data_IF_948312753271
#
_entry.id   IF_948312753271
#
_cell.length_a   1.000
_cell.length_b   1.000
_cell.length_c   1.000
_cell.angle_alpha   90.00
_cell.angle_beta   90.00
_cell.angle_gamma   90.00
#
_symmetry.space_group_name_H-M   'P 1'
#
loop_
_entity.id
_entity.type
_entity.pdbx_description
1 polymer ?
#
# COMPACT_ATOMS: atom_id res chain seq x y z
N UNK A 1 -5.05 -7.51 -4.34
CA UNK A 1 -4.37 -6.30 -4.85
C UNK A 1 -5.33 -5.35 -4.63
N UNK A 2 -6.37 -4.74 -4.42
CA UNK A 2 -7.33 -4.01 -3.44
C UNK A 2 -7.01 -4.73 -2.26
N UNK A 3 -6.72 -3.68 -1.45
CA UNK A 3 -7.41 -3.80 0.23
C UNK A 3 -8.24 -3.37 0.86
N UNK A 4 -7.61 -1.93 0.88
CA UNK A 4 -8.80 -1.03 2.08
C UNK A 4 -9.16 -0.45 0.62
N UNK A 5 -11.03 -0.35 0.92
CA UNK A 5 -11.72 0.81 0.40
C UNK A 5 -12.10 1.57 1.35
N UNK A 6 -13.09 2.40 0.08
CA UNK A 6 -14.00 3.65 1.12
C UNK A 6 -14.80 3.79 0.02
N UNK A 7 -16.41 3.24 0.14
CA UNK A 7 -17.05 2.51 -0.69
C UNK A 7 -18.46 3.44 -0.29
N UNK A 8 -19.19 3.77 -1.35
CA UNK A 8 -20.51 4.46 -1.07
C UNK A 8 -21.87 4.31 -2.04
N UNK A 9 -22.58 3.76 -1.62
CA UNK A 9 -24.15 3.29 -2.66
C UNK A 9 -25.36 4.44 -2.17
N UNK A 10 -26.23 5.01 -3.09
CA UNK A 10 -27.18 5.58 -2.11
C UNK A 10 -28.51 4.52 -2.74
N UNK A 11 -28.97 4.10 -1.21
CA UNK A 11 -29.83 3.30 -1.36
C UNK A 11 -30.79 3.52 -0.07
N UNK A 12 -31.98 3.39 -0.02
CA UNK A 12 -33.20 3.32 0.97
C UNK A 12 -33.05 2.00 1.42
N UNK A 13 -32.85 2.16 3.03
CA UNK A 13 -32.79 1.15 3.42
C UNK A 13 -33.69 1.06 4.89
N UNK A 14 -34.78 0.56 4.62
CA UNK A 14 -35.86 0.15 5.97
C UNK A 14 -34.96 -0.23 6.93
N UNK A 15 -34.30 0.67 8.11
CA UNK A 15 -33.25 0.22 9.49
C UNK A 15 -34.40 -0.08 10.59
N UNK A 16 -35.79 -0.42 10.26
CA UNK A 16 -36.18 -1.10 11.47
C UNK A 16 -36.47 -2.63 11.75
N UNK A 17 -35.48 -3.00 10.42
CA UNK A 17 -36.00 -4.45 10.12
C UNK A 17 -34.49 -4.86 9.86
N UNK A 18 -33.28 -4.27 10.40
CA UNK A 18 -31.62 -4.40 10.38
C UNK A 18 -31.48 -5.73 11.62
N UNK A 19 -31.10 -7.02 11.33
CA UNK A 19 -31.24 -8.42 12.14
C UNK A 19 -30.16 -8.01 13.22
N UNK A 20 -28.83 -7.03 13.32
CA UNK A 20 -28.17 -6.57 13.82
C UNK A 20 -28.27 -5.34 14.64
N UNK A 21 -27.36 -5.42 16.20
CA UNK A 21 -27.52 -4.02 16.80
C UNK A 21 -26.77 -2.75 16.70
N UNK A 22 -27.57 -2.35 15.68
CA UNK A 22 -26.95 -0.97 15.42
C UNK A 22 -26.26 -0.10 16.24
N UNK A 23 -25.33 0.48 16.00
CA UNK A 23 -25.07 1.72 17.15
C UNK A 23 -25.74 2.96 15.84
N UNK A 24 -26.61 3.38 17.23
CA UNK A 24 -27.04 4.98 16.70
C UNK A 24 -26.12 5.63 17.12
N UNK A 25 -26.07 6.92 15.82
CA UNK A 25 -25.38 8.21 16.13
C UNK A 25 -26.47 9.48 16.36
N UNK A 26 -26.41 10.33 16.86
CA UNK A 26 -27.25 11.28 17.16
C UNK A 26 -26.22 12.45 16.71
N UNK A 27 -27.26 13.62 16.38
CA UNK A 27 -27.09 14.93 16.35
C UNK A 27 -28.33 15.77 17.58
N UNK A 28 -27.41 16.54 18.23
CA UNK A 28 -28.14 17.59 19.33
C UNK A 28 -28.35 18.91 18.70
N UNK A 29 -29.46 19.72 18.49
CA UNK A 29 -29.88 21.07 18.32
C UNK A 29 -30.99 21.21 18.95
N UNK A 30 -30.83 22.78 18.86
CA UNK A 30 -31.63 23.32 19.62
C UNK A 30 -32.48 24.35 18.99
N UNK A 31 -34.34 23.32 19.60
CA UNK A 31 -35.28 24.19 18.88
C UNK A 31 -35.55 25.25 19.14
N UNK A 32 -35.66 26.21 17.85
CA UNK A 32 -36.33 27.44 18.28
C UNK A 32 -37.03 28.11 19.07
N UNK A 33 -38.21 27.17 18.79
CA UNK A 33 -39.41 27.56 18.83
C UNK A 33 -39.51 26.87 20.41
N UNK A 34 -38.82 26.17 21.34
CA UNK A 34 -39.10 25.73 22.17
C UNK A 34 -38.07 26.14 23.46
N UNK A 35 -37.04 25.92 22.70
CA UNK A 35 -35.59 26.36 23.57
C UNK A 35 -34.63 25.39 23.80
N UNK A 36 -35.57 23.95 23.45
CA UNK A 36 -35.16 23.00 23.92
C UNK A 36 -33.48 22.19 23.11
N UNK A 37 -32.84 21.25 23.57
CA UNK A 37 -31.86 20.46 23.22
C UNK A 37 -32.56 18.61 22.76
N UNK A 38 -32.73 19.39 21.25
CA UNK A 38 -33.88 17.71 20.82
C UNK A 38 -32.61 16.71 20.11
N UNK A 39 -32.28 15.78 20.06
CA UNK A 39 -31.88 14.29 19.30
C UNK A 39 -32.65 14.01 18.68
N UNK A 40 -32.25 14.09 17.39
CA UNK A 40 -32.41 13.50 16.39
C UNK A 40 -31.11 12.10 15.96
N UNK A 41 -31.71 10.96 15.31
CA UNK A 41 -30.31 9.68 15.07
C UNK A 41 -30.09 10.57 13.54
N UNK A 42 -29.18 10.90 13.49
CA UNK A 42 -28.16 10.80 11.96
C UNK A 42 -27.74 9.96 11.08
N UNK A 43 -27.16 8.85 11.71
CA UNK A 43 -27.01 7.72 11.16
C UNK A 43 -26.70 6.23 12.10
N UNK A 44 -27.17 5.23 11.51
CA UNK A 44 -26.43 4.15 12.09
C UNK A 44 -25.31 3.38 11.65
N UNK A 45 -24.39 2.83 12.63
CA UNK A 45 -23.33 2.14 12.22
C UNK A 45 -22.84 0.78 12.94
N UNK A 46 -22.43 0.12 12.28
CA UNK A 46 -21.73 -1.52 12.68
C UNK A 46 -20.47 -1.19 12.05
N UNK A 47 -19.94 -2.40 13.21
CA UNK A 47 -18.15 -2.97 13.16
C UNK A 47 -18.29 -4.56 12.92
N UNK A 48 -17.86 -4.75 11.88
CA UNK A 48 -17.12 -6.06 11.33
C UNK A 48 -16.14 -6.26 11.36
N UNK A 49 -15.56 -7.09 11.94
CA UNK A 49 -13.77 -7.88 11.62
C UNK A 49 -13.17 -6.30 10.95
N UNK A 50 -13.33 -4.99 11.67
CA UNK A 50 -12.39 -3.47 11.15
C UNK A 50 -13.30 -3.13 10.16
N UNK A 51 -14.00 -3.44 9.37
CA UNK A 51 -15.05 -2.70 8.73
C UNK A 51 -15.84 -1.71 8.96
N UNK A 52 -16.08 -0.79 8.84
CA UNK A 52 -17.36 -0.01 9.31
C UNK A 52 -18.33 0.19 8.33
N UNK A 53 -19.20 -0.43 8.41
CA UNK A 53 -20.82 0.18 8.25
C UNK A 53 -21.40 1.55 8.30
N UNK A 54 -21.74 2.72 7.58
CA UNK A 54 -21.90 3.66 8.12
C UNK A 54 -23.69 3.84 7.40
N UNK A 55 -25.20 3.59 7.60
CA UNK A 55 -26.09 4.42 7.00
C UNK A 55 -26.48 5.81 7.39
N UNK A 56 -26.11 6.76 6.51
CA UNK A 56 -26.31 8.06 6.57
C UNK A 56 -28.01 8.57 6.23
N UNK A 57 -28.76 8.60 7.20
CA UNK A 57 -30.10 8.97 6.98
C UNK A 57 -30.94 9.75 6.11
N UNK A 58 -30.24 10.99 6.12
CA UNK A 58 -30.75 12.27 5.38
C UNK A 58 -30.03 12.00 4.22
N UNK A 59 -28.95 11.41 3.88
CA UNK A 59 -28.71 10.74 2.25
C UNK A 59 -28.61 9.75 1.93
N UNK A 60 -29.49 8.88 2.44
CA UNK A 60 -29.85 7.41 2.13
C UNK A 60 -28.67 6.84 1.60
N UNK A 61 -27.85 6.82 1.97
CA UNK A 61 -26.53 6.37 1.83
C UNK A 61 -25.67 5.28 2.30
N UNK A 62 -25.80 4.02 2.46
CA UNK A 62 -24.78 3.38 2.88
C UNK A 62 -22.92 3.65 2.22
N UNK A 63 -22.08 3.16 3.49
CA UNK A 63 -20.78 3.69 3.23
C UNK A 63 -20.46 2.26 3.98
N UNK A 64 -19.47 1.95 3.29
CA UNK A 64 -18.19 0.74 3.69
C UNK A 64 -16.57 1.54 3.49
N UNK A 65 -16.48 1.42 5.21
CA UNK A 65 -14.76 1.22 5.65
C UNK A 65 -13.96 0.50 5.77
N UNK A 66 -13.25 0.15 5.21
CA UNK A 66 -12.39 -1.27 6.07
C UNK A 66 -11.76 -1.98 4.66
N UNK A 67 -11.14 -3.04 5.01
CA UNK A 67 -10.66 -4.03 4.09
C UNK A 67 -11.37 -4.67 3.50
N UNK A 68 -11.64 -4.80 2.54
CA UNK A 68 -12.68 -5.87 1.68
C UNK A 68 -12.90 -7.28 2.06
N UNK A 69 -11.60 -7.76 2.31
CA UNK A 69 -11.12 -9.39 2.50
C UNK A 69 -11.94 -9.71 3.59
N UNK A 70 -11.69 -8.95 4.73
CA UNK A 70 -12.63 -8.73 6.17
C UNK A 70 -14.27 -8.95 6.45
N UNK A 71 -14.76 -8.70 5.02
CA UNK A 71 -16.25 -9.74 5.09
C UNK A 71 -15.90 -10.87 4.67
N UNK A 72 -14.94 -11.68 3.88
CA UNK A 72 -14.86 -13.01 3.72
C UNK A 72 -14.08 -14.07 4.69
N UNK A 73 -13.40 -13.09 5.75
CA UNK A 73 -12.57 -14.06 6.59
C UNK A 73 -12.58 -13.39 7.89
N UNK A 74 -12.23 -14.17 8.88
CA UNK A 74 -12.46 -13.55 10.60
C UNK A 74 -11.01 -13.05 10.80
N UNK A 75 -9.90 -13.67 10.65
CA UNK A 75 -8.78 -13.31 10.68
C UNK A 75 -7.75 -13.29 8.87
N UNK A 76 -7.82 -12.28 8.74
CA UNK A 76 -6.40 -12.44 7.35
C UNK A 76 -6.17 -11.02 7.57
N UNK A 77 -5.20 -10.62 8.32
CA UNK A 77 -4.79 -9.47 8.61
C UNK A 77 -3.33 -9.13 7.27
N UNK A 78 -2.64 -10.10 6.75
CA UNK A 78 -1.51 -10.45 5.86
C UNK A 78 -2.23 -10.32 4.50
N UNK A 79 -3.06 -11.16 4.17
CA UNK A 79 -2.98 -11.53 2.52
C UNK A 79 -3.80 -10.34 2.26
N UNK A 80 -3.90 -10.42 0.99
CA UNK A 80 -4.95 -9.30 -0.09
C UNK A 80 -5.87 -10.72 -0.73
N UNK A 81 -6.64 -9.76 -1.53
CA UNK A 81 -7.85 -10.96 -2.10
C UNK A 81 -7.04 -11.40 -2.82
N UNK A 82 -6.41 -10.99 -3.62
CA UNK A 82 -5.39 -11.88 -4.36
C UNK A 82 -4.72 -12.73 -4.17
N UNK A 83 -4.32 -12.78 -2.82
CA UNK A 83 -3.63 -13.66 -2.14
C UNK A 83 -4.11 -14.97 -1.93
N UNK A 84 -5.68 -14.82 -1.44
CA UNK A 84 -6.48 -15.70 -1.41
C UNK A 84 -7.71 -16.09 -2.10
N UNK A 85 -8.08 -15.26 -3.59
CA UNK A 85 -9.39 -15.87 -3.95
C UNK A 85 -8.59 -15.29 -5.18
N UNK A 86 -8.54 -15.96 -6.63
CA UNK A 86 -8.11 -16.24 -7.55
C UNK A 86 -9.77 -15.52 -9.38
N UNK A 87 -10.46 -15.87 -8.59
CA UNK A 87 -12.11 -15.97 -8.53
C UNK A 87 -12.36 -14.95 -8.29
N UNK A 88 -12.70 -13.82 -9.18
CA UNK A 88 -13.35 -12.30 -8.83
C UNK A 88 -15.06 -12.55 -8.60
N UNK A 89 -15.78 -13.56 -9.21
CA UNK A 89 -16.87 -13.79 -8.66
C UNK A 89 -17.19 -14.08 -7.60
N UNK A 90 -15.86 -15.44 -7.26
CA UNK A 90 -16.79 -15.77 -6.02
C UNK A 90 -16.46 -14.97 -4.41
N UNK A 91 -15.62 -13.22 -4.88
CA UNK A 91 -15.44 -12.71 -3.96
C UNK A 91 -16.75 -11.66 -4.21
N UNK A 92 -17.26 -11.04 -4.86
CA UNK A 92 -18.07 -10.78 -5.24
C UNK A 92 -19.61 -11.68 -5.02
N UNK A 93 -19.66 -12.86 -4.75
CA UNK A 93 -21.23 -12.97 -4.55
C UNK A 93 -20.91 -13.25 -2.98
N UNK A 94 -19.90 -13.73 -2.61
CA UNK A 94 -19.82 -13.86 -0.73
C UNK A 94 -19.76 -12.18 -0.36
N UNK A 95 -18.91 -11.75 -0.56
CA UNK A 95 -19.25 -9.77 -0.33
C UNK A 95 -20.73 -9.51 -0.33
N UNK A 96 -21.22 -9.58 -1.22
CA UNK A 96 -22.68 -9.50 -2.02
C UNK A 96 -23.83 -10.18 -0.85
N UNK A 97 -23.47 -11.32 -0.33
CA UNK A 97 -23.90 -12.44 0.20
C UNK A 97 -24.37 -11.96 1.86
N UNK A 98 -22.85 -11.45 2.09
CA UNK A 98 -22.54 -11.24 3.78
C UNK A 98 -23.30 -9.68 3.80
N UNK A 99 -23.12 -8.74 2.70
CA UNK A 99 -24.40 -7.14 2.51
C UNK A 99 -25.40 -7.56 2.48
N UNK A 100 -26.10 -8.94 2.05
CA UNK A 100 -27.33 -8.85 2.06
C UNK A 100 -27.96 -9.46 2.76
N UNK A 101 -27.47 -10.37 4.14
CA UNK A 101 -27.38 -10.55 5.32
C UNK A 101 -27.35 -9.75 6.27
N UNK A 102 -26.25 -8.33 6.07
CA UNK A 102 -26.23 -7.47 6.86
C UNK A 102 -27.28 -6.83 6.78
N UNK A 103 -28.03 -6.36 5.64
CA UNK A 103 -28.89 -4.94 5.19
C UNK A 103 -29.92 -5.69 5.00
N UNK A 104 -30.41 -6.53 4.72
CA UNK A 104 -31.83 -7.33 4.22
C UNK A 104 -31.56 -6.70 2.83
N UNK A 105 -30.55 -6.17 2.12
CA UNK A 105 -31.10 -5.59 0.88
C UNK A 105 -30.21 -6.25 -0.26
N UNK A 106 -30.49 -6.38 -1.52
CA UNK A 106 -29.92 -6.74 -2.81
C UNK A 106 -28.70 -5.87 -3.11
N UNK A 107 -27.27 -5.87 -2.79
CA UNK A 107 -26.54 -5.11 -3.37
C UNK A 107 -24.92 -5.63 -3.51
N UNK A 108 -24.66 -4.88 -4.76
CA UNK A 108 -23.33 -5.59 -4.95
C UNK A 108 -22.91 -4.23 -5.00
N UNK A 109 -21.49 -5.27 -4.51
CA UNK A 109 -19.95 -4.14 -4.04
C UNK A 109 -19.23 -3.76 -5.72
N UNK A 110 -19.73 -4.20 -6.70
CA UNK A 110 -19.70 -2.82 -7.51
C UNK A 110 -20.52 -2.07 -8.31
N UNK A 111 -21.31 -1.64 -7.74
CA UNK A 111 -22.27 -0.97 -7.82
C UNK A 111 -21.82 -0.12 -6.92
N UNK A 112 -20.84 0.00 -5.90
CA UNK A 112 -20.46 1.73 -5.29
C UNK A 112 -20.23 2.17 -6.12
N UNK A 113 -20.27 3.25 -5.43
CA UNK A 113 -19.36 4.72 -5.67
C UNK A 113 -18.23 4.42 -5.02
N UNK A 114 -16.80 5.00 -5.49
CA UNK A 114 -15.56 4.88 -4.68
C UNK A 114 -15.15 6.88 -4.30
N UNK A 115 -14.78 6.61 -2.77
CA UNK A 115 -14.08 7.41 -2.23
C UNK A 115 -12.83 7.38 -2.41
N UNK A 116 -12.18 6.07 -1.87
CA UNK A 116 -10.51 5.77 -2.44
C UNK A 116 -10.58 4.26 -2.24
N UNK A 117 -9.19 3.72 -2.94
CA UNK A 117 -8.69 2.44 -2.81
C UNK A 117 -7.46 1.83 -3.05
N UNK A 118 -6.66 1.06 -1.51
CA UNK A 118 -5.52 1.17 -1.47
C UNK A 118 -5.07 0.00 -2.72
N UNK A 119 -4.36 -0.30 -3.19
CA UNK A 119 -3.99 -0.93 -4.50
C UNK A 119 -2.75 -1.42 -3.75
N UNK A 120 -2.33 -2.59 -3.78
CA UNK A 120 -0.61 -2.95 -3.31
C UNK A 120 -0.90 -4.84 -3.57
N UNK A 121 0.33 -4.49 -2.90
CA UNK A 121 0.99 -6.21 -3.16
C UNK A 121 1.96 -6.74 -2.17
N UNK A 122 2.15 -7.81 -1.79
CA UNK A 122 3.21 -7.94 -0.56
C UNK A 122 3.99 -9.00 -1.06
N UNK A 123 5.25 -8.91 -0.45
CA UNK A 123 6.52 -9.68 -1.40
C UNK A 123 6.51 -9.90 -0.64
N UNK A 124 6.86 -11.35 -0.43
CA UNK A 124 7.07 -12.59 0.51
C UNK A 124 8.87 -12.96 0.71
N UNK A 125 8.98 -13.26 1.81
CA UNK A 125 10.56 -13.92 2.04
C UNK A 125 11.46 -13.07 1.60
N UNK A 126 11.33 -12.14 2.21
CA UNK A 126 12.43 -11.11 1.52
C UNK A 126 12.90 -10.01 3.44
N UNK A 127 13.90 -9.43 2.87
CA UNK A 127 14.33 -8.31 4.23
C UNK A 127 13.68 -7.19 4.10
N UNK A 128 12.77 -7.18 4.22
CA UNK A 128 11.62 -5.95 3.91
C UNK A 128 12.15 -4.52 4.67
N UNK A 129 12.87 -4.35 5.58
CA UNK A 129 13.56 -3.66 6.36
C UNK A 129 14.87 -3.04 5.71
N UNK A 130 15.48 -4.15 4.59
CA UNK A 130 16.62 -3.55 3.73
C UNK A 130 16.32 -2.63 2.65
N UNK A 131 15.23 -3.49 2.29
CA UNK A 131 14.30 -2.90 1.01
C UNK A 131 14.13 -1.39 0.94
N UNK A 132 13.41 -1.07 2.33
CA UNK A 132 12.80 0.11 2.54
C UNK A 132 14.04 1.19 2.63
N UNK A 133 14.90 0.61 3.06
CA UNK A 133 16.61 1.65 3.53
C UNK A 133 16.84 1.57 2.23
N UNK A 134 16.88 0.53 1.44
CA UNK A 134 17.77 1.23 0.09
C UNK A 134 16.25 2.07 -0.74
N UNK A 135 15.41 1.79 -1.09
CA UNK A 135 13.88 2.78 -1.46
C UNK A 135 14.23 4.04 -0.67
N UNK A 136 14.07 4.21 0.51
CA UNK A 136 14.46 5.82 1.53
C UNK A 136 15.73 6.45 0.99
N UNK A 137 17.08 5.52 0.19
CA UNK A 137 18.16 6.11 0.18
C UNK A 137 18.09 6.73 -1.16
N UNK A 138 17.32 5.98 -2.21
CA UNK A 138 17.42 6.38 -3.28
C UNK A 138 16.50 7.55 -3.67
N UNK A 139 15.04 7.55 -3.11
CA UNK A 139 14.28 8.54 -2.90
C UNK A 139 15.23 10.34 -2.28
N UNK A 140 16.26 9.77 -1.47
CA UNK A 140 16.76 10.77 -0.84
C UNK A 140 17.91 11.49 -2.03
N UNK A 141 18.76 10.52 -2.68
CA UNK A 141 19.54 11.12 -3.83
C UNK A 141 18.61 11.62 -5.19
N UNK A 142 17.54 11.09 -5.79
CA UNK A 142 16.56 11.72 -6.38
C UNK A 142 16.49 13.10 -5.98
N UNK A 143 16.20 13.55 -5.18
CA UNK A 143 16.05 15.14 -4.71
C UNK A 143 14.93 15.91 -5.15
N UNK A 144 14.31 15.04 -5.48
CA UNK A 144 12.50 15.34 -6.04
C UNK A 144 11.76 16.23 -5.19
N UNK A 145 12.25 17.92 -5.40
CA UNK A 145 11.28 18.89 -4.02
C UNK A 145 9.98 18.82 -4.05
N UNK A 146 9.23 18.42 -5.15
CA UNK A 146 8.17 18.01 -5.20
C UNK A 146 7.04 17.00 -4.23
N UNK A 147 7.84 16.40 -4.10
CA UNK A 147 7.05 15.36 -3.25
C UNK A 147 8.16 15.55 -1.59
N UNK A 148 7.19 15.08 -0.59
CA UNK A 148 7.65 14.94 0.93
C UNK A 148 7.88 13.02 1.24
N UNK A 149 9.03 13.03 1.40
CA UNK A 149 9.27 11.74 1.73
C UNK A 149 8.59 12.26 3.64
N UNK A 150 7.87 11.39 4.37
CA UNK A 150 7.60 11.59 5.68
C UNK A 150 8.51 10.91 6.46
N UNK A 151 9.04 9.89 6.49
CA UNK A 151 10.15 9.39 7.46
C UNK A 151 11.04 10.51 7.38
N UNK A 152 12.07 11.41 6.28
CA UNK A 152 12.97 12.17 6.86
C UNK A 152 12.68 13.37 7.44
N UNK A 153 10.89 13.84 7.10
CA UNK A 153 10.38 14.55 7.74
C UNK A 153 10.49 14.87 8.85
N UNK A 154 10.00 13.30 9.49
CA UNK A 154 9.71 13.30 11.16
C UNK A 154 11.07 12.77 11.90
N UNK A 155 11.73 12.74 11.24
CA UNK A 155 13.27 11.69 11.18
C UNK A 155 13.22 10.05 11.64
N UNK A 156 12.11 9.35 11.90
CA UNK A 156 12.18 8.14 11.76
C UNK A 156 13.06 7.24 11.26
N UNK A 157 13.17 6.11 12.17
CA UNK A 157 14.59 5.08 11.07
C UNK A 157 14.18 4.42 10.10
N UNK A 158 15.24 5.03 9.10
CA UNK A 158 15.13 4.96 7.48
C UNK A 158 14.73 3.83 7.10
N UNK A 159 14.95 2.73 7.81
CA UNK A 159 14.45 1.16 7.56
C UNK A 159 13.09 0.70 7.69
N UNK A 160 12.19 2.25 8.76
CA UNK A 160 10.18 1.31 8.72
C UNK A 160 9.72 1.42 7.33
N UNK A 161 9.84 2.74 7.12
CA UNK A 161 8.90 2.80 5.77
C UNK A 161 9.36 3.22 4.89
N UNK A 162 8.57 3.65 3.67
CA UNK A 162 8.87 4.77 2.20
C UNK A 162 7.49 5.17 2.53
N UNK A 163 7.32 6.67 3.19
CA UNK A 163 6.15 7.34 2.95
C UNK A 163 6.43 8.42 2.24
N UNK A 164 5.28 8.27 0.95
CA UNK A 164 5.86 9.60 -0.07
C UNK A 164 4.19 10.19 -0.53
N UNK A 165 3.99 11.46 -0.41
CA UNK A 165 3.26 12.19 -0.83
C UNK A 165 3.43 13.62 -1.38
N UNK A 166 2.40 14.20 -2.29
CA UNK A 166 2.81 15.83 -2.39
C UNK A 166 3.17 16.28 -1.75
N UNK A 167 3.63 17.76 -2.32
CA UNK A 167 3.77 18.81 -0.86
C UNK A 167 2.33 19.72 -0.82
N UNK A 168 1.79 19.64 -2.13
CA UNK A 168 0.34 19.97 -1.87
C UNK A 168 -0.54 19.02 -0.90
N UNK A 169 -0.56 17.39 -1.28
CA UNK A 169 -1.17 16.86 0.09
C UNK A 169 -0.64 16.88 0.98
N UNK A 170 0.70 16.87 1.61
CA UNK A 170 1.49 17.21 2.89
C UNK A 170 0.54 18.53 3.20
N UNK A 171 0.71 19.64 2.93
CA UNK A 171 0.61 21.02 3.57
C UNK A 171 -0.91 20.47 3.45
N UNK A 172 -1.83 20.13 2.96
CA UNK A 172 -3.64 20.46 2.83
C UNK A 172 -4.25 19.20 3.67
N UNK A 173 -3.17 18.44 4.12
CA UNK A 173 -3.64 17.26 4.55
C UNK A 173 -4.89 16.42 3.78
N UNK A 174 -4.72 16.47 2.80
CA UNK A 174 -5.26 15.68 1.77
C UNK A 174 -4.55 15.06 1.04
N UNK A 175 -5.41 13.54 0.52
CA UNK A 175 -5.41 13.11 -0.40
C UNK A 175 -5.80 12.78 -2.08
N UNK A 176 -5.52 14.25 -2.51
CA UNK A 176 -6.12 14.17 -3.72
C UNK A 176 -5.68 13.70 -4.82
N UNK A 177 -4.32 13.05 -4.51
CA UNK A 177 -3.46 12.50 -5.83
C UNK A 177 -3.74 11.16 -5.20
N UNK A 178 -2.39 10.70 -5.25
CA UNK A 178 -1.97 9.09 -4.48
C UNK A 178 -0.90 9.26 -3.45
N UNK A 179 -0.55 8.31 -2.90
CA UNK A 179 0.46 8.43 -1.99
C UNK A 179 1.19 6.57 -1.85
N UNK A 180 2.35 6.78 -1.79
CA UNK A 180 3.30 5.94 -2.27
C UNK A 180 3.38 5.69 -0.77
N UNK A 181 3.47 4.65 -0.08
CA UNK A 181 3.48 3.78 1.00
C UNK A 181 3.79 2.11 0.83
N UNK A 182 5.55 2.32 0.97
CA UNK A 182 6.31 0.98 1.39
C UNK A 182 6.31 0.50 2.69
N UNK A 183 5.75 -0.83 3.55
CA UNK A 183 6.57 -0.88 4.85
C UNK A 183 6.86 -2.47 5.07
N UNK A 184 7.12 -2.70 6.66
CA UNK A 184 7.27 -4.28 6.95
C UNK A 184 5.76 -4.36 7.35
N UNK A 185 4.99 -5.48 6.38
CA UNK A 185 4.11 -5.97 7.45
C UNK A 185 3.89 -6.51 8.51
N UNK A 186 4.98 -7.00 8.80
CA UNK A 186 4.88 -7.65 10.73
C UNK A 186 4.81 -5.76 11.62
N UNK A 187 5.86 -5.05 11.62
CA UNK A 187 5.80 -3.78 12.11
C UNK A 187 4.33 -3.36 11.72
N UNK A 188 3.55 -3.13 10.97
CA UNK A 188 2.49 -2.69 10.57
C UNK A 188 1.34 -3.31 11.21
N UNK A 189 1.37 -4.75 11.52
CA UNK A 189 0.46 -5.29 12.12
C UNK A 189 0.89 -5.33 13.54
N UNK A 190 1.92 -5.40 14.15
CA UNK A 190 2.08 -4.76 15.68
C UNK A 190 1.54 -3.42 16.08
N UNK A 191 1.63 -2.46 15.65
CA UNK A 191 1.34 -1.47 15.02
C UNK A 191 -0.30 -1.44 15.16
N UNK A 192 -1.09 -1.98 14.44
CA UNK A 192 -2.42 -2.15 14.64
C UNK A 192 -2.88 -2.82 15.90
N UNK A 193 -2.56 -4.05 16.53
CA UNK A 193 -2.80 -4.95 17.28
C UNK A 193 -2.52 -4.35 18.66
N UNK A 194 -1.22 -2.86 19.13
CA UNK A 194 -1.32 -2.17 20.29
C UNK A 194 -2.68 -0.84 20.11
N UNK A 195 -2.74 -0.60 18.81
CA UNK A 195 -4.09 0.34 18.85
C UNK A 195 -4.97 -0.29 18.49
N UNK A 196 -5.10 -1.55 18.55
CA UNK A 196 -6.79 -2.39 19.17
C UNK A 196 -6.94 -2.53 20.27
N UNK A 197 -5.92 -2.67 21.18
CA UNK A 197 -6.28 -2.81 22.65
C UNK A 197 -6.39 -1.63 22.76
N UNK A 198 -5.45 -0.45 22.67
CA UNK A 198 -6.15 0.50 22.96
C UNK A 198 -7.31 1.48 23.07
N UNK A 199 -7.64 1.06 21.56
CA UNK A 199 -8.95 1.63 21.83
C UNK A 199 -10.43 0.92 22.35
N UNK A 200 -10.88 1.58 22.70
CA UNK A 200 -12.68 1.10 23.44
C UNK A 200 -13.72 0.94 22.32
N UNK A 201 -13.29 -0.08 21.07
CA UNK A 201 -14.19 -0.70 20.39
C UNK A 201 -13.52 -0.84 19.05
N UNK A 202 -14.25 -1.56 18.58
CA UNK A 202 -13.54 -2.44 16.98
C UNK A 202 -12.44 -2.72 17.42
N UNK A 203 -12.09 -4.26 18.00
CA UNK A 203 -10.67 -4.70 17.80
C UNK A 203 -10.42 -5.31 16.78
N UNK A 204 -9.59 -4.87 15.95
CA UNK A 204 -9.47 -5.79 14.91
C UNK A 204 -8.64 -6.75 15.20
N UNK A 205 -8.60 -8.14 15.54
CA UNK A 205 -8.65 -9.30 15.71
C UNK A 205 -7.34 -9.63 14.67
N UNK A 206 -6.42 -9.47 15.50
CA UNK A 206 -4.66 -9.67 14.98
C UNK A 206 -3.97 -10.82 15.56
N UNK A 207 -3.90 -12.09 14.98
CA UNK A 207 -3.47 -13.54 15.53
C UNK A 207 -2.08 -12.84 15.92
N UNK A 208 -1.43 -14.43 16.47
CA UNK A 208 -0.65 -15.16 16.40
C UNK A 208 0.25 -15.24 15.27
N UNK A 209 -0.70 -16.19 14.56
CA UNK A 209 -0.49 -16.73 12.93
C UNK A 209 -0.46 -15.55 12.33
N UNK A 210 -1.17 -14.09 12.50
CA UNK A 210 -1.16 -13.56 11.16
C UNK A 210 0.16 -12.87 11.53
N UNK A 211 0.50 -12.69 12.65
CA UNK A 211 2.06 -12.11 12.48
C UNK A 211 3.03 -13.42 12.17
N UNK A 212 3.28 -13.98 12.47
CA UNK A 212 4.09 -15.19 11.86
C UNK A 212 4.16 -15.16 10.76
N UNK A 213 3.06 -15.32 9.78
CA UNK A 213 2.96 -15.35 8.42
C UNK A 213 3.12 -13.88 7.65
N UNK A 214 3.21 -12.39 8.48
CA UNK A 214 3.33 -11.34 7.76
C UNK A 214 5.64 -11.09 8.01
N UNK A 215 6.20 -11.99 8.88
CA UNK A 215 7.25 -12.18 8.57
C UNK A 215 8.32 -12.02 7.62
N UNK A 216 8.96 -11.09 7.44
CA UNK A 216 9.74 -11.42 5.87
C UNK A 216 9.02 -10.62 4.74
N UNK A 217 7.58 -9.77 5.06
CA UNK A 217 7.03 -8.97 4.26
C UNK A 217 7.06 -8.11 3.59
N UNK A 218 7.20 -7.62 2.92
CA UNK A 218 7.27 -6.02 2.35
C UNK A 218 5.70 -6.04 1.33
N UNK A 219 5.60 -4.82 2.22
CA UNK A 219 4.26 -4.26 1.37
C UNK A 219 4.58 -3.11 0.32
N UNK A 220 4.13 -3.11 -0.78
CA UNK A 220 4.11 -1.99 -1.66
C UNK A 220 3.18 -1.48 -1.84
N UNK A 221 2.00 -0.41 -1.12
CA UNK A 221 0.50 -0.47 -0.94
C UNK A 221 0.75 1.44 -2.00
N UNK A 222 0.08 1.79 -2.81
CA UNK A 222 -0.47 3.06 -3.91
C UNK A 222 -1.77 3.26 -3.39
N UNK A 223 -2.05 4.14 -2.74
CA UNK A 223 -3.26 4.77 -2.19
C UNK A 223 -3.89 5.37 -3.61
N UNK A 224 -5.31 5.45 -4.06
CA UNK A 224 -5.55 5.59 -5.09
C UNK A 224 -6.86 6.37 -5.25
N UNK A 225 -7.53 7.34 -6.29
CA UNK A 225 -8.84 7.58 -5.67
C UNK A 225 -9.99 7.48 -7.31
N UNK A 226 -9.87 6.24 -7.87
CA UNK A 226 -10.49 6.52 -8.83
C UNK A 226 -11.33 4.85 -9.25
N UNK A 227 -12.39 4.70 -9.71
CA UNK A 227 -12.98 3.34 -10.36
C UNK A 227 -12.65 1.92 -9.93
N UNK A 228 -14.11 1.47 -8.81
CA UNK A 228 -13.36 0.22 -8.18
C UNK A 228 -13.66 -1.13 -9.01
N UNK A 229 -14.36 -0.80 -10.01
CA UNK A 229 -15.52 -1.58 -10.72
C UNK A 229 -14.04 -2.10 -12.01
N UNK A 230 -13.16 -1.08 -12.00
CA UNK A 230 -12.19 -1.28 -12.84
C UNK A 230 -10.74 -2.08 -12.49
N UNK A 231 -11.11 -1.33 -11.74
CA UNK A 231 -9.50 -2.34 -10.50
C UNK A 231 -9.82 -3.60 -9.99
N UNK A 232 -11.17 -3.79 -9.71
CA UNK A 232 -11.53 -4.91 -9.24
C UNK A 232 -11.11 -6.58 -10.27
N UNK A 233 -11.70 -5.38 -11.82
CA UNK A 233 -11.68 -6.34 -12.71
C UNK A 233 -10.07 -6.58 -13.57
N UNK A 234 -9.36 -5.82 -13.00
CA UNK A 234 -8.15 -5.94 -14.06
C UNK A 234 -7.01 -5.69 -12.72
N UNK A 235 -5.56 -6.91 -12.92
CA UNK A 235 -5.02 -7.28 -12.15
C UNK A 235 -3.88 -6.83 -12.75
N UNK A 236 -3.56 -6.86 -13.83
CA UNK A 236 -2.63 -5.93 -14.77
C UNK A 236 -2.60 -4.41 -14.49
N UNK A 237 -3.99 -3.65 -14.78
CA UNK A 237 -4.07 -2.59 -14.09
C UNK A 237 -3.62 -2.25 -12.95
N UNK A 238 -4.07 -2.95 -11.97
CA UNK A 238 -3.51 -2.24 -10.37
C UNK A 238 -2.01 -2.62 -10.24
N UNK A 239 -1.52 -3.60 -11.27
CA UNK A 239 0.53 -4.17 -10.96
C UNK A 239 1.09 -3.29 -11.68
N UNK A 240 -0.03 -2.28 -12.65
CA UNK A 240 0.35 -1.17 -13.64
C UNK A 240 0.74 0.04 -13.05
N UNK A 241 -0.22 0.19 -11.90
CA UNK A 241 -0.32 1.77 -11.20
C UNK A 241 0.87 1.05 -10.16
N UNK A 242 1.16 -0.08 -9.75
CA UNK A 242 1.86 -0.07 -8.63
C UNK A 242 3.66 0.27 -9.22
N UNK A 243 3.65 -0.23 -10.51
CA UNK A 243 4.87 -0.19 -11.42
C UNK A 243 5.32 1.30 -11.64
N UNK A 244 3.96 2.05 -12.35
CA UNK A 244 4.54 3.06 -12.79
C UNK A 244 4.63 4.29 -11.53
N UNK A 245 4.45 3.82 -10.36
CA UNK A 245 4.50 4.68 -8.98
C UNK A 245 6.17 4.30 -8.63
N UNK A 246 6.55 2.90 -8.43
CA UNK A 246 7.55 2.64 -8.32
C UNK A 246 8.87 3.05 -9.25
N UNK A 247 8.66 3.06 -10.82
CA UNK A 247 9.25 3.44 -11.52
C UNK A 247 9.75 5.19 -11.31
N UNK A 248 8.50 5.97 -10.83
CA UNK A 248 8.83 7.45 -10.57
C UNK A 248 9.77 7.38 -9.70
N UNK A 249 9.52 6.68 -8.54
CA UNK A 249 10.04 7.09 -7.02
C UNK A 249 11.63 6.78 -6.97
N UNK A 250 11.19 5.08 -7.28
CA UNK A 250 12.40 4.35 -6.80
C UNK A 250 13.42 4.73 -8.08
N UNK A 251 13.41 3.54 -8.92
CA UNK A 251 14.33 3.41 -10.42
C UNK A 251 13.51 2.59 -10.95
N UNK A 252 14.43 2.45 -12.52
CA UNK A 252 13.89 1.72 -13.24
C UNK A 252 12.95 0.16 -12.88
N UNK A 253 11.62 -0.11 -13.20
CA UNK A 253 11.00 -1.64 -12.43
C UNK A 253 11.79 -2.29 -12.09
N UNK A 254 12.80 -2.97 -12.91
CA UNK A 254 12.94 -4.15 -12.67
C UNK A 254 14.48 -4.17 -12.38
N UNK A 255 15.10 -3.17 -11.66
CA UNK A 255 16.57 -3.29 -11.16
C UNK A 255 17.00 -3.98 -9.96
N UNK A 256 18.12 -4.76 -9.82
CA UNK A 256 18.51 -5.67 -9.07
C UNK A 256 18.94 -4.74 -7.70
N UNK A 257 19.35 -4.39 -6.13
CA UNK A 257 20.21 -4.55 -5.89
C UNK A 257 21.47 -5.10 -5.88
N UNK A 258 22.41 -4.57 -5.55
CA UNK A 258 23.95 -5.15 -5.21
C UNK A 258 24.47 -4.25 -4.23
N UNK A 259 25.58 -5.40 -3.17
CA UNK A 259 26.73 -4.59 -2.32
C UNK A 259 27.80 -3.54 -3.37
N UNK A 260 28.62 -3.05 -2.77
CA UNK A 260 29.67 -2.21 -3.77
C UNK A 260 30.79 -3.16 -4.23
N UNK A 261 31.13 -4.07 -3.59
CA UNK A 261 31.74 -5.25 -4.63
C UNK A 261 31.93 -5.92 -5.35
N UNK A 262 30.30 -6.22 -5.40
CA UNK A 262 29.82 -6.99 -6.58
C UNK A 262 29.00 -6.11 -7.66
N UNK A 263 28.85 -5.05 -7.08
CA UNK A 263 28.61 -3.70 -8.70
C UNK A 263 30.08 -3.47 -9.29
N UNK A 264 31.30 -2.90 -7.81
CA UNK A 264 32.53 -3.03 -9.01
C UNK A 264 32.42 -4.14 -9.95
N UNK A 265 32.11 -5.71 -9.16
CA UNK A 265 32.91 -6.74 -10.31
C UNK A 265 32.12 -6.55 -11.54
N UNK A 266 30.95 -6.36 -11.27
CA UNK A 266 30.03 -6.47 -13.02
C UNK A 266 30.41 -5.09 -13.32
N UNK A 267 30.64 -4.32 -12.93
CA UNK A 267 31.20 -2.23 -13.75
C UNK A 267 32.32 -3.08 -14.82
N UNK A 268 33.48 -3.79 -13.94
CA UNK A 268 34.68 -4.32 -14.10
C UNK A 268 34.71 -5.35 -15.49
N UNK A 269 33.62 -6.23 -15.28
CA UNK A 269 33.43 -7.41 -16.59
C UNK A 269 32.73 -7.09 -17.39
N UNK A 270 31.70 -5.91 -17.33
CA UNK A 270 31.03 -5.56 -18.44
C UNK A 270 31.65 -4.93 -19.51
N UNK A 271 30.97 -5.28 -21.14
CA UNK A 271 31.37 -5.08 -22.11
C UNK A 271 30.46 -4.10 -22.52
N UNK A 272 29.29 -3.71 -21.79
CA UNK A 272 28.41 -2.96 -22.28
C UNK A 272 28.54 -1.71 -22.28
N UNK A 273 29.58 -0.83 -21.24
CA UNK A 273 30.14 0.54 -21.26
C UNK A 273 31.58 0.41 -21.80
N UNK A 274 31.57 1.75 -22.28
CA UNK A 274 32.83 2.34 -22.83
C UNK A 274 34.23 2.27 -21.93
N UNK A 275 35.42 2.34 -22.20
CA UNK A 275 36.45 2.11 -21.20
C UNK A 275 36.30 3.80 -20.36
N UNK A 276 36.29 4.74 -20.90
CA UNK A 276 36.17 5.92 -20.19
C UNK A 276 34.67 5.90 -19.03
N UNK A 277 33.53 5.68 -19.29
CA UNK A 277 32.23 5.22 -18.63
C UNK A 277 32.29 4.38 -17.49
N UNK A 278 33.55 3.53 -17.65
CA UNK A 278 33.91 2.45 -16.84
C UNK A 278 34.73 2.90 -15.42
N UNK A 279 35.69 3.86 -16.11
CA UNK A 279 36.68 4.26 -15.12
C UNK A 279 35.90 5.33 -13.96
N UNK A 280 34.92 6.60 -15.39
CA UNK A 280 34.23 7.45 -14.32
C UNK A 280 33.13 6.86 -13.06
N UNK A 281 32.56 5.44 -13.90
CA UNK A 281 31.44 4.88 -12.47
C UNK A 281 32.26 4.35 -11.59
N UNK A 282 33.26 3.70 -11.74
CA UNK A 282 34.27 2.85 -10.62
C UNK A 282 35.13 3.78 -10.13
N UNK A 283 35.16 5.07 -10.00
CA UNK A 283 35.44 6.20 -9.08
C UNK A 283 34.74 7.08 -8.48
N UNK A 284 33.28 6.77 -9.17
CA UNK A 284 31.69 7.31 -8.42
C UNK A 284 31.80 6.07 -7.39
N UNK A 285 31.57 4.77 -7.96
CA UNK A 285 31.53 4.19 -7.09
C UNK A 285 32.19 3.59 -5.75
N UNK A 286 33.82 3.94 -5.80
CA UNK A 286 34.84 3.76 -4.42
C UNK A 286 34.38 5.31 -3.67
N UNK A 287 34.37 6.44 -4.32
CA UNK A 287 34.39 7.62 -3.70
C UNK A 287 32.71 7.59 -2.45
N UNK A 288 31.46 7.12 -3.34
CA UNK A 288 30.22 6.91 -2.74
C UNK A 288 30.39 5.76 -1.28
N UNK A 289 30.98 4.62 -1.86
CA UNK A 289 31.26 3.98 -0.68
C UNK A 289 32.19 4.22 0.55
N UNK A 290 32.82 4.69 -0.08
CA UNK A 290 33.96 5.12 1.50
C UNK A 290 33.07 6.93 1.80
N UNK A 291 31.63 7.30 1.36
CA UNK A 291 31.29 8.69 1.24
C UNK A 291 31.89 9.80 1.72
N UNK A 292 33.22 9.54 0.60
CA UNK A 292 34.23 11.10 0.08
C UNK A 292 33.68 11.86 -0.08
N UNK A 293 32.61 12.00 -1.37
CA UNK A 293 32.45 13.24 -1.87
C UNK A 293 30.79 13.06 -1.98
N UNK A 294 29.97 14.25 -1.97
CA UNK A 294 28.51 14.45 -2.09
C UNK A 294 28.29 14.94 -3.46
N UNK A 295 27.47 14.67 -4.19
CA UNK A 295 27.27 14.83 -5.80
C UNK A 295 26.09 15.98 -5.68
N UNK A 296 26.49 16.38 -6.44
CA UNK A 296 24.91 17.18 -7.21
C UNK A 296 23.21 16.19 -8.18
N UNK A 297 22.47 16.63 -8.11
CA UNK A 297 21.20 15.83 -8.91
C UNK A 297 21.91 15.78 -10.54
N UNK A 298 22.55 16.23 -10.43
CA UNK A 298 22.62 16.34 -12.10
C UNK A 298 24.00 15.02 -12.16
N UNK A 299 24.97 15.26 -11.43
CA UNK A 299 26.11 14.34 -11.29
C UNK A 299 25.27 13.08 -10.94
N UNK A 300 24.30 12.54 -10.05
CA UNK A 300 23.86 11.79 -9.94
C UNK A 300 23.04 10.98 -11.22
N UNK A 301 22.29 12.30 -11.48
CA UNK A 301 21.62 11.79 -12.89
C UNK A 301 22.32 10.66 -13.94
N UNK A 302 23.59 10.76 -13.79
CA UNK A 302 24.00 10.40 -14.78
C UNK A 302 24.76 8.70 -13.99
N UNK A 303 25.32 9.08 -13.36
CA UNK A 303 25.57 7.73 -12.80
C UNK A 303 24.60 6.47 -12.79
N UNK A 304 23.54 7.22 -12.56
CA UNK A 304 22.54 6.32 -12.42
C UNK A 304 21.57 5.82 -13.62
N UNK A 305 21.80 6.37 -14.61
CA UNK A 305 21.88 5.94 -15.91
C UNK A 305 22.71 4.85 -16.40
N UNK A 306 23.82 4.90 -15.96
CA UNK A 306 25.07 3.87 -16.09
C UNK A 306 24.84 2.96 -15.47
N UNK A 307 24.36 2.51 -14.18
CA UNK A 307 24.05 1.90 -13.46
C UNK A 307 22.51 1.20 -13.79
N UNK A 308 21.79 1.88 -14.30
CA UNK A 308 20.38 1.39 -14.83
C UNK A 308 20.80 0.86 -16.10
N UNK A 309 21.67 1.12 -16.65
CA UNK A 309 21.97 0.48 -18.39
C UNK A 309 22.50 -1.10 -17.68
N UNK A 310 23.43 -0.97 -17.10
CA UNK A 310 23.46 -2.42 -16.22
C UNK A 310 22.73 -3.35 -15.67
N UNK A 311 21.75 -2.90 -15.72
CA UNK A 311 20.25 -3.39 -14.78
C UNK A 311 20.55 -3.33 -12.95
N UNK A 312 21.20 -2.73 -12.28
CA UNK A 312 21.73 -2.10 -11.27
C UNK A 312 20.99 -1.07 -10.77
N UNK A 313 20.30 -0.83 -9.71
CA UNK A 313 19.35 -0.30 -8.80
C UNK A 313 20.44 0.65 -8.07
N UNK A 314 20.47 1.92 -8.36
CA UNK A 314 21.45 2.74 -7.68
C UNK A 314 21.88 2.69 -6.16
N UNK A 315 20.88 2.80 -5.26
CA UNK A 315 21.29 2.58 -4.14
C UNK A 315 22.01 0.86 -4.27
N UNK A 316 23.27 1.16 -3.27
CA UNK A 316 24.61 -0.15 -2.88
C UNK A 316 23.61 -0.31 -1.48
N UNK A 317 23.52 -2.10 -1.37
CA UNK A 317 23.65 -2.82 -0.19
C UNK A 317 24.32 -2.65 0.90
N UNK A 318 24.11 -2.04 1.72
CA UNK A 318 25.00 -1.69 2.87
C UNK A 318 26.07 -3.02 3.12
N UNK A 319 27.02 -3.15 3.39
CA UNK A 319 27.98 -4.60 3.33
C UNK A 319 28.24 -5.24 4.74
N UNK A 320 27.36 -4.62 5.86
CA UNK A 320 26.81 -5.20 7.47
C UNK A 320 25.88 -6.25 7.27
N UNK A 321 24.80 -6.33 6.20
CA UNK A 321 24.06 -7.18 5.46
C UNK A 321 24.34 -8.02 5.47
N UNK A 322 25.95 -8.66 5.01
CA UNK A 322 26.37 -9.43 4.09
C UNK A 322 25.91 -10.07 2.97
N UNK A 323 24.75 -9.38 2.13
CA UNK A 323 23.93 -9.79 1.16
C UNK A 323 25.18 -8.93 0.05
N UNK A 324 25.08 -10.16 -1.20
CA UNK A 324 25.99 -9.22 -2.48
C UNK A 324 24.68 -8.86 -3.39
N UNK A 325 23.71 -9.56 -3.21
CA UNK A 325 22.36 -9.10 -4.26
C UNK A 325 21.66 -9.08 -3.89
N UNK A 326 20.54 -8.36 -3.76
CA UNK A 326 19.16 -8.59 -3.69
C UNK A 326 18.08 -8.11 -5.04
N UNK A 327 17.07 -9.03 -5.23
CA UNK A 327 16.37 -9.42 -6.60
C UNK A 327 15.05 -8.35 -6.31
N UNK A 328 15.14 -7.07 -8.13
CA UNK A 328 14.08 -6.34 -7.82
C UNK A 328 12.34 -6.90 -7.17
N UNK A 329 12.48 -6.23 -6.48
CA UNK A 329 10.98 -6.63 -6.05
C UNK A 329 9.81 -6.31 -6.83
N UNK A 330 9.96 -6.06 -7.79
CA UNK A 330 8.73 -5.52 -8.86
C UNK A 330 9.16 -7.15 -9.64
N UNK A 331 10.26 -7.58 -9.85
CA UNK A 331 10.71 -9.07 -10.53
C UNK A 331 9.96 -10.19 -9.46
N UNK A 332 9.91 -9.85 -8.62
CA UNK A 332 9.21 -10.69 -7.38
C UNK A 332 8.12 -11.14 -7.38
N UNK A 333 7.31 -9.71 -7.77
CA UNK A 333 6.09 -9.44 -7.97
C UNK A 333 5.54 -9.78 -9.27
N UNK A 334 6.53 -10.09 -10.41
CA UNK A 334 6.09 -10.21 -11.78
C UNK A 334 5.45 -11.98 -11.69
N UNK A 335 6.52 -12.33 -11.03
CA UNK A 335 6.57 -14.00 -10.54
C UNK A 335 5.45 -14.30 -10.09
N UNK A 336 5.29 -13.65 -9.05
CA UNK A 336 3.97 -13.99 -8.48
C UNK A 336 2.74 -13.27 -8.84
N UNK A 337 2.34 -12.72 -9.81
CA UNK A 337 1.47 -12.20 -10.87
C UNK A 337 1.06 -13.84 -12.16
N UNK A 338 2.40 -14.14 -12.27
CA UNK A 338 2.57 -15.21 -13.01
C UNK A 338 1.79 -16.32 -12.58
N UNK A 339 2.30 -17.01 -11.42
CA UNK A 339 1.94 -18.23 -10.89
C UNK A 339 0.52 -18.25 -10.65
N UNK A 340 0.22 -17.03 -10.23
CA UNK A 340 -1.19 -16.58 -10.03
C UNK A 340 -2.21 -16.86 -11.28
N UNK A 341 -1.79 -16.40 -12.36
CA UNK A 341 -2.63 -16.95 -13.66
C UNK A 341 -2.24 -18.62 -14.33
N UNK A 342 -1.48 -18.71 -14.27
CA UNK A 342 -1.18 -20.20 -14.01
C UNK A 342 -2.20 -21.03 -13.34
N UNK A 343 -2.26 -20.47 -12.52
CA UNK A 343 -3.73 -21.25 -11.51
C UNK A 343 -4.76 -20.96 -11.94
N UNK A 344 -5.13 -19.51 -11.95
CA UNK A 344 -6.20 -19.05 -12.31
C UNK A 344 -7.08 -19.74 -13.87
N UNK A 345 -5.70 -20.80 -14.65
CA UNK A 345 -6.06 -21.27 -16.20
C UNK A 345 -6.19 -22.60 -16.11
N UNK A 346 -6.19 -23.38 -14.66
CA UNK A 346 -6.04 -24.93 -14.68
C UNK A 346 -7.50 -24.98 -14.12
N UNK A 347 -8.52 -24.02 -13.86
CA UNK A 347 -10.21 -24.21 -12.94
C UNK A 347 -11.02 -24.11 -14.57
#
# INVERSE_FOLDING_TARGET
MIDRVNLYKKIELDCSIFSLKLKKNYSEYVDYQTGEIKKEITSYSYYLNGIRFLYAIKSKKIYLYGRLIMLLKDSNHVYNLDDVYLQREEIRDKANSKLKELFNADVDILDFNVSSIEVNFNVYNVNANLYIELFNQVIKDRQDKRYVNYVDTNKLAKNTSVYIKSKHNFKSNRNKTYTLNFYNKLDQLYNLRVKANEARGNRINISENDLKLAENTLRLEVKYGKDFRTYFNDIFLCRDIVLTKYKRFICSTRLDFYDYFETKKIVQETNKLKTNSKKKLLQYLELRYAKKKKYSKEELKKYFKMLEFLNIAPALIPTIYKINKLQSPIKLLDKKIENLMENASKF
#
